data_IF_252261355739
#
_entry.id   IF_252261355739
#
_cell.length_a   1.000
_cell.length_b   1.000
_cell.length_c   1.000
_cell.angle_alpha   90.00
_cell.angle_beta   90.00
_cell.angle_gamma   90.00
#
_symmetry.space_group_name_H-M   'P 1'
#
loop_
_entity.id
_entity.type
_entity.pdbx_description
1 polymer ?
#
# COMPACT_ATOMS: atom_id res chain seq x y z
N UNK A 1 -15.04 -3.85 -15.59
CA UNK A 1 -13.52 -3.56 -15.20
C UNK A 1 -13.72 -4.91 -13.79
N UNK A 2 -12.27 -5.59 -14.37
CA UNK A 2 -11.66 -6.85 -13.76
C UNK A 2 -11.19 -6.49 -12.76
N UNK A 3 -11.24 -7.16 -11.53
CA UNK A 3 -10.72 -6.85 -9.99
C UNK A 3 -9.37 -7.43 -10.08
N UNK A 4 -8.23 -6.54 -9.47
CA UNK A 4 -6.82 -7.67 -9.44
C UNK A 4 -6.88 -8.32 -8.07
N UNK A 5 -6.13 -9.10 -8.00
CA UNK A 5 -5.65 -10.34 -6.83
C UNK A 5 -4.40 -10.03 -6.47
N UNK A 6 -4.36 -10.02 -4.99
CA UNK A 6 -2.92 -10.00 -4.92
C UNK A 6 -2.42 -11.73 -4.02
N UNK A 7 -1.03 -11.26 -5.16
CA UNK A 7 -0.34 -13.11 -4.32
C UNK A 7 0.74 -12.73 -3.25
N UNK A 8 1.03 -12.85 -1.91
CA UNK A 8 1.83 -13.11 -1.49
C UNK A 8 3.33 -13.59 -2.03
N UNK A 9 4.55 -12.89 -1.98
CA UNK A 9 5.85 -13.75 -2.02
C UNK A 9 6.74 -13.44 -1.79
N UNK A 10 6.84 -12.64 -0.47
CA UNK A 10 8.05 -12.49 0.31
C UNK A 10 7.36 -12.04 2.03
N UNK A 11 8.01 -12.44 2.65
CA UNK A 11 7.63 -11.87 4.25
C UNK A 11 9.30 -12.00 5.16
N UNK A 12 9.08 -10.82 5.79
CA UNK A 12 10.60 -10.34 6.58
C UNK A 12 9.97 -9.42 7.68
N UNK A 13 10.70 -9.19 8.90
CA UNK A 13 10.66 -8.68 9.68
C UNK A 13 11.67 -7.53 9.57
N UNK A 14 12.00 -7.41 8.99
CA UNK A 14 13.17 -6.39 7.99
C UNK A 14 12.24 -5.45 7.01
N UNK A 15 11.96 -4.09 7.62
CA UNK A 15 11.93 -3.55 6.32
C UNK A 15 11.96 -2.29 5.70
N UNK A 16 13.53 -2.95 5.37
CA UNK A 16 14.46 -2.62 4.84
C UNK A 16 14.55 -3.36 3.70
N UNK A 17 14.61 -4.46 3.82
CA UNK A 17 14.65 -5.83 2.82
C UNK A 17 13.46 -6.20 2.78
N UNK A 18 11.92 -5.65 2.88
CA UNK A 18 10.24 -5.95 2.11
C UNK A 18 10.37 -4.62 1.30
N UNK A 19 11.37 -3.51 1.34
CA UNK A 19 11.09 -2.30 0.21
C UNK A 19 12.02 -2.65 -0.73
N UNK A 20 13.57 -3.38 -0.45
CA UNK A 20 13.81 -3.92 -1.43
C UNK A 20 13.81 -4.61 -2.28
N UNK A 21 12.77 -5.95 -1.77
CA UNK A 21 12.45 -6.90 -2.54
C UNK A 21 11.27 -6.41 -3.47
N UNK A 22 10.16 -5.41 -2.92
CA UNK A 22 8.92 -4.77 -3.29
C UNK A 22 9.99 -3.91 -4.55
N UNK A 23 11.06 -3.27 -4.75
CA UNK A 23 11.67 -2.54 -6.05
C UNK A 23 11.69 -3.52 -6.90
N UNK A 24 12.48 -4.55 -6.68
CA UNK A 24 12.87 -5.58 -7.42
C UNK A 24 11.60 -5.95 -8.41
N UNK A 25 10.55 -6.40 -7.79
CA UNK A 25 9.18 -6.58 -8.07
C UNK A 25 8.98 -5.15 -9.24
N UNK A 26 8.37 -3.87 -9.05
CA UNK A 26 8.51 -3.43 -9.36
C UNK A 26 9.15 -2.87 -10.92
N UNK A 27 10.70 -3.03 -10.62
CA UNK A 27 11.77 -2.83 -12.18
C UNK A 27 11.08 -4.33 -13.00
N UNK A 28 10.58 -5.21 -12.46
CA UNK A 28 10.17 -6.35 -13.26
C UNK A 28 9.08 -6.17 -14.93
N UNK A 29 8.01 -4.90 -14.07
CA UNK A 29 7.18 -4.12 -14.89
C UNK A 29 8.11 -2.81 -15.23
N UNK A 30 6.45 -2.43 -16.61
CA UNK A 30 7.37 -1.02 -17.03
C UNK A 30 6.51 0.06 -16.34
N UNK A 31 7.23 0.97 -15.98
CA UNK A 31 7.24 1.73 -15.30
C UNK A 31 7.40 3.49 -15.42
N UNK A 32 7.08 3.56 -17.11
CA UNK A 32 6.92 4.71 -17.81
C UNK A 32 5.90 5.74 -16.96
N UNK A 33 4.84 5.14 -16.31
CA UNK A 33 3.63 5.76 -15.98
C UNK A 33 3.51 5.48 -14.70
N UNK A 34 4.22 4.70 -13.46
CA UNK A 34 4.10 3.98 -12.61
C UNK A 34 4.20 5.29 -11.39
N UNK A 35 3.19 5.26 -10.39
CA UNK A 35 3.23 5.71 -9.55
C UNK A 35 3.41 4.79 -8.14
N UNK A 36 3.28 6.05 -6.82
CA UNK A 36 3.26 5.06 -5.73
C UNK A 36 2.64 5.62 -4.57
N UNK A 37 1.57 5.58 -4.44
CA UNK A 37 1.21 5.62 -3.09
C UNK A 37 1.23 4.98 -1.59
N UNK A 38 1.34 5.88 -0.27
CA UNK A 38 1.59 5.79 0.82
C UNK A 38 0.46 5.70 1.60
N UNK A 39 0.36 4.75 3.09
CA UNK A 39 -0.56 5.21 4.13
C UNK A 39 -0.26 4.15 5.15
N UNK A 40 -0.62 4.84 6.56
CA UNK A 40 -0.36 4.59 7.76
C UNK A 40 -1.24 4.98 8.78
N UNK A 41 -1.42 4.01 9.68
CA UNK A 41 -2.31 4.14 10.45
C UNK A 41 -2.02 4.37 11.68
N UNK A 42 -2.42 6.00 12.74
CA UNK A 42 -1.45 6.41 13.65
C UNK A 42 -2.57 6.38 14.73
N UNK A 43 -2.03 5.77 15.68
CA UNK A 43 -2.77 5.31 17.10
C UNK A 43 -2.61 6.03 18.23
N UNK A 44 -1.57 7.31 18.02
CA UNK A 44 -1.42 8.24 19.08
C UNK A 44 -0.75 9.47 18.99
N UNK A 45 -1.11 10.44 19.20
CA UNK A 45 -0.52 11.70 19.28
C UNK A 45 0.69 12.23 19.36
N UNK A 46 1.71 11.50 19.41
CA UNK A 46 2.87 11.59 18.91
C UNK A 46 3.54 11.32 17.69
N UNK A 47 2.95 10.24 17.13
CA UNK A 47 2.90 9.53 15.81
C UNK A 47 2.36 10.22 14.96
N UNK A 48 1.31 11.14 15.23
CA UNK A 48 0.65 12.25 14.19
C UNK A 48 0.98 13.53 13.79
N UNK A 49 1.98 13.47 14.82
CA UNK A 49 2.68 15.27 15.04
C UNK A 49 3.84 14.66 14.41
N UNK A 50 4.49 13.50 14.13
CA UNK A 50 5.70 13.11 13.48
C UNK A 50 5.57 12.89 12.18
N UNK A 51 4.60 12.24 11.93
CA UNK A 51 4.43 12.24 10.34
C UNK A 51 3.78 13.55 9.27
N UNK A 52 3.41 14.12 10.21
CA UNK A 52 3.07 15.42 10.36
C UNK A 52 4.35 16.79 10.07
N UNK A 53 4.93 15.94 10.50
CA UNK A 53 6.18 17.30 10.25
C UNK A 53 7.41 16.41 9.23
N UNK A 54 7.50 15.05 9.28
CA UNK A 54 7.87 14.46 8.54
C UNK A 54 7.62 14.60 6.57
N UNK A 55 6.42 14.33 6.74
CA UNK A 55 5.65 14.49 5.43
C UNK A 55 4.71 15.46 5.28
N UNK A 56 5.16 16.20 4.98
CA UNK A 56 3.71 17.89 4.71
C UNK A 56 3.23 18.13 3.59
N UNK A 57 3.37 17.29 2.62
CA UNK A 57 2.27 16.83 1.55
C UNK A 57 1.27 15.88 1.84
N UNK A 58 1.41 15.24 3.16
CA UNK A 58 0.16 14.35 3.61
C UNK A 58 -0.86 14.84 3.77
N UNK A 59 -1.78 14.07 3.58
CA UNK A 59 -3.39 13.83 3.90
C UNK A 59 -4.24 13.01 5.19
N UNK A 60 -4.58 13.48 6.26
CA UNK A 60 -4.91 13.19 7.33
C UNK A 60 -6.19 12.71 7.02
N UNK A 61 -6.73 11.63 7.61
CA UNK A 61 -8.00 11.40 7.52
C UNK A 61 -8.74 10.11 8.55
N UNK A 62 -9.77 10.03 8.90
CA UNK A 62 -10.61 9.12 9.90
C UNK A 62 -11.00 7.99 8.44
N UNK A 63 -10.94 6.53 9.21
CA UNK A 63 -11.43 5.61 7.94
C UNK A 63 -12.38 4.77 8.81
N UNK A 64 -13.52 5.51 9.44
CA UNK A 64 -14.75 5.22 10.39
C UNK A 64 -16.03 4.89 9.30
N UNK A 65 -16.23 3.45 8.90
CA UNK A 65 -17.17 2.90 7.86
C UNK A 65 -18.64 3.37 8.40
N UNK A 66 -19.25 3.22 9.53
CA UNK A 66 -20.11 3.86 9.71
C UNK A 66 -20.58 5.20 9.67
N UNK A 67 -19.35 6.41 9.81
CA UNK A 67 -19.86 7.35 9.86
C UNK A 67 -19.89 7.91 8.38
N UNK A 68 -19.82 7.75 7.06
CA UNK A 68 -20.50 7.72 5.69
C UNK A 68 -21.92 8.24 6.02
N UNK A 69 -22.28 7.90 6.75
CA UNK A 69 -23.67 8.85 7.08
C UNK A 69 -24.02 9.87 7.52
N UNK A 70 -22.98 11.03 7.91
CA UNK A 70 -23.04 12.02 8.80
C UNK A 70 -21.80 12.81 8.18
N UNK A 71 -22.00 14.17 7.53
CA UNK A 71 -22.98 15.27 7.86
C UNK A 71 -22.71 16.11 6.37
N UNK A 72 -23.13 16.59 5.42
CA UNK A 72 -23.01 17.85 4.29
C UNK A 72 -22.28 18.87 4.74
N UNK A 73 -21.88 18.87 5.73
CA UNK A 73 -20.92 20.14 6.07
C UNK A 73 -19.92 20.44 6.56
N UNK A 74 -18.80 19.11 6.62
CA UNK A 74 -17.56 19.00 6.84
C UNK A 74 -16.79 20.11 7.54
N UNK A 75 -16.18 20.47 8.43
CA UNK A 75 -15.49 21.68 8.57
C UNK A 75 -14.08 21.32 9.53
N UNK A 76 -13.65 19.96 10.07
CA UNK A 76 -12.33 19.05 9.52
C UNK A 76 -12.59 17.40 10.28
N UNK A 77 -13.76 17.13 9.91
CA UNK A 77 -13.60 16.05 10.51
C UNK A 77 -13.30 14.51 9.95
N UNK A 78 -12.74 14.73 9.30
CA UNK A 78 -11.80 13.92 8.77
C UNK A 78 -12.21 13.08 8.22
N UNK A 79 -12.96 13.00 6.97
CA UNK A 79 -13.40 12.23 5.89
C UNK A 79 -12.98 12.83 4.81
N UNK A 80 -13.23 14.25 4.52
CA UNK A 80 -12.30 14.43 3.06
C UNK A 80 -10.92 14.22 3.63
N UNK A 81 -10.31 14.16 4.31
CA UNK A 81 -8.88 14.63 4.19
C UNK A 81 -8.47 16.03 4.94
N UNK A 82 -7.67 15.92 5.39
CA UNK A 82 -6.72 17.67 5.77
C UNK A 82 -5.30 17.50 5.70
N UNK A 83 -5.17 18.27 4.88
CA UNK A 83 -3.70 18.31 4.39
C UNK A 83 -2.77 18.65 5.74
N UNK A 84 -1.39 18.20 5.71
CA UNK A 84 -0.52 18.61 6.89
C UNK A 84 -0.79 19.66 7.34
N UNK A 85 -0.18 20.48 6.43
CA UNK A 85 -0.23 22.15 7.44
C UNK A 85 -1.26 22.63 7.80
N UNK A 86 -2.65 22.32 7.28
CA UNK A 86 -3.61 22.46 8.79
C UNK A 86 -4.35 21.57 9.03
N UNK A 87 -4.03 20.61 9.69
CA UNK A 87 -3.61 19.21 10.51
C UNK A 87 -4.09 20.27 11.72
N UNK A 88 -4.59 20.84 12.74
CA UNK A 88 -4.33 20.99 14.21
C UNK A 88 -3.09 20.23 14.64
N UNK A 89 -2.64 21.30 15.87
CA UNK A 89 -1.36 20.71 16.61
C UNK A 89 -2.28 20.14 17.96
N UNK A 90 -3.02 20.69 18.39
CA UNK A 90 -3.70 20.33 19.35
C UNK A 90 -4.19 18.94 19.85
N UNK A 91 -3.23 18.36 21.01
CA UNK A 91 -3.13 17.00 21.20
C UNK A 91 -5.01 16.81 21.73
N UNK A 92 -5.36 17.89 22.47
CA UNK A 92 -7.37 17.60 22.55
C UNK A 92 -8.01 16.79 21.48
N UNK A 93 -7.88 17.89 20.35
CA UNK A 93 -8.25 17.73 19.36
C UNK A 93 -7.83 16.09 18.27
N UNK A 94 -6.78 16.19 18.23
CA UNK A 94 -5.71 14.71 17.89
C UNK A 94 -6.08 13.58 18.67
N UNK A 95 -6.51 13.50 19.80
CA UNK A 95 -6.59 12.28 20.77
C UNK A 95 -7.71 12.09 20.58
N UNK A 96 -9.16 12.71 20.35
CA UNK A 96 -10.26 12.80 20.13
C UNK A 96 -11.20 11.71 18.81
N UNK A 97 -9.52 12.32 17.56
CA UNK A 97 -9.84 11.77 16.71
C UNK A 97 -9.00 9.96 16.15
N UNK A 98 -8.54 9.79 16.79
CA UNK A 98 -7.55 8.95 16.35
C UNK A 98 -8.40 7.21 17.00
N UNK A 99 -8.59 6.56 15.87
CA UNK A 99 -7.23 6.19 14.83
C UNK A 99 -7.21 7.37 13.34
N UNK A 100 -5.92 7.65 13.41
CA UNK A 100 -5.88 8.57 11.79
C UNK A 100 -4.83 7.87 11.21
N UNK A 101 -5.39 8.08 9.80
CA UNK A 101 -4.72 7.11 8.16
C UNK A 101 -4.04 8.73 8.02
N UNK A 102 -2.20 8.59 7.81
CA UNK A 102 -1.96 9.17 7.16
C UNK A 102 -1.05 8.98 5.91
N UNK A 103 -1.98 9.48 4.32
CA UNK A 103 -1.62 9.20 2.81
C UNK A 103 -0.98 10.31 2.64
N UNK A 104 -0.43 10.03 1.30
CA UNK A 104 0.08 10.71 0.03
C UNK A 104 -0.11 9.93 -1.00
N UNK A 105 -0.85 9.90 -2.36
CA UNK A 105 -1.23 9.47 -3.52
C UNK A 105 -0.41 10.13 -4.61
N UNK A 106 -0.48 8.52 -5.26
CA UNK A 106 0.03 8.98 -6.96
C UNK A 106 1.23 10.18 -7.24
N UNK A 107 2.14 9.64 -5.95
CA UNK A 107 3.91 10.28 -5.73
C UNK A 107 4.61 9.91 -7.49
N UNK A 108 5.82 10.36 -7.65
CA UNK A 108 6.59 9.41 -8.78
C UNK A 108 7.22 8.73 -7.72
N UNK A 109 7.77 7.67 -8.55
CA UNK A 109 8.40 7.03 -8.33
C UNK A 109 10.08 7.27 -7.25
N UNK A 110 10.21 6.41 -6.40
CA UNK A 110 11.72 7.04 -5.18
C UNK A 110 11.71 8.43 -5.09
N UNK A 111 10.18 8.80 -4.94
CA UNK A 111 10.37 10.05 -4.38
C UNK A 111 9.85 9.91 -2.40
N UNK A 112 8.86 9.06 -1.89
CA UNK A 112 8.63 8.85 -0.60
C UNK A 112 9.20 7.46 0.11
N UNK A 113 9.26 6.55 -0.62
CA UNK A 113 9.00 5.37 0.12
C UNK A 113 10.13 4.81 1.00
N UNK A 114 11.63 5.24 0.68
CA UNK A 114 12.49 5.03 1.85
C UNK A 114 12.53 5.57 2.65
N UNK A 115 11.90 7.21 3.02
CA UNK A 115 11.40 8.00 4.19
C UNK A 115 10.25 6.92 4.70
N UNK A 116 9.53 6.98 3.99
CA UNK A 116 7.97 5.99 4.77
C UNK A 116 8.61 5.28 5.22
N UNK A 117 9.44 3.82 4.42
CA UNK A 117 9.63 2.90 5.14
C UNK A 117 10.15 3.20 6.45
N UNK A 118 11.24 4.30 6.58
CA UNK A 118 12.12 4.40 8.07
C UNK A 118 11.31 4.63 8.83
N UNK A 119 9.83 5.69 8.72
CA UNK A 119 8.92 6.40 9.18
C UNK A 119 7.63 4.94 10.22
N UNK A 120 7.37 4.49 9.39
CA UNK A 120 6.33 3.84 9.79
C UNK A 120 6.54 2.69 10.96
N UNK A 121 7.62 2.85 11.45
CA UNK A 121 7.72 1.73 12.82
C UNK A 121 6.94 0.16 12.89
N UNK A 122 6.20 0.55 14.60
CA UNK A 122 5.36 -0.51 14.46
C UNK A 122 3.72 -0.10 13.94
N UNK A 123 3.95 0.71 13.46
CA UNK A 123 2.22 1.23 12.93
C UNK A 123 2.19 0.18 11.59
N UNK A 124 0.46 -0.40 11.18
CA UNK A 124 0.06 -0.71 10.09
C UNK A 124 0.42 0.33 9.18
N UNK A 125 0.74 0.05 8.01
CA UNK A 125 0.82 1.11 6.69
C UNK A 125 1.20 0.01 5.54
N UNK A 126 1.17 0.80 4.59
CA UNK A 126 1.21 0.01 3.36
C UNK A 126 2.35 1.19 2.00
N UNK A 127 3.18 0.56 1.38
CA UNK A 127 3.33 1.34 0.36
C UNK A 127 2.65 0.76 -1.11
N UNK A 128 2.26 1.52 -1.66
CA UNK A 128 1.11 0.87 -2.96
C UNK A 128 1.93 1.38 -4.48
N UNK A 129 2.50 0.42 -5.06
CA UNK A 129 3.23 0.74 -6.31
C UNK A 129 1.87 0.44 -7.44
N UNK A 130 1.26 1.69 -8.63
CA UNK A 130 0.49 1.12 -9.45
C UNK A 130 0.80 1.75 -10.60
N UNK A 131 -0.27 1.45 -11.76
CA UNK A 131 0.10 2.10 -13.28
C UNK A 131 1.21 1.24 -13.60
N UNK A 132 1.74 -0.13 -13.37
CA UNK A 132 2.76 -0.41 -14.06
C UNK A 132 2.06 -1.20 -15.32
N UNK A 133 3.16 -1.93 -15.85
CA UNK A 133 2.82 -2.74 -17.22
C UNK A 133 2.91 -3.89 -16.77
N UNK A 134 2.61 -5.36 -16.77
CA UNK A 134 3.35 -7.15 -16.63
C UNK A 134 3.60 -6.74 -18.26
N UNK A 135 5.04 -7.47 -18.48
CA UNK A 135 5.27 -7.74 -19.76
C UNK A 135 4.08 -9.07 -20.45
N UNK A 136 4.32 -9.42 -21.70
CA UNK A 136 4.04 -10.32 -22.25
C UNK A 136 5.18 -11.42 -21.98
N UNK A 137 4.77 -12.77 -22.26
CA UNK A 137 5.56 -13.82 -21.96
C UNK A 137 4.47 -15.06 -22.56
N UNK A 138 4.60 -14.99 -24.15
CA UNK A 138 3.59 -16.39 -24.84
C UNK A 138 4.11 -17.42 -24.44
N UNK A 139 5.11 -17.98 -24.34
CA UNK A 139 5.71 -19.38 -23.84
C UNK A 139 5.24 -19.72 -22.48
N UNK A 140 4.83 -19.22 -22.18
CA UNK A 140 3.95 -19.24 -20.53
C UNK A 140 2.34 -19.16 -20.66
N UNK A 141 2.17 -18.45 -21.33
CA UNK A 141 1.01 -17.89 -21.76
C UNK A 141 0.25 -16.60 -20.77
N UNK A 142 1.09 -16.05 -20.64
CA UNK A 142 0.79 -15.11 -19.50
C UNK A 142 0.84 -13.19 -20.96
N UNK A 143 0.11 -12.57 -20.50
CA UNK A 143 0.15 -11.82 -21.56
C UNK A 143 0.19 -10.37 -20.85
N UNK A 144 0.46 -8.93 -21.44
CA UNK A 144 0.82 -8.09 -20.71
C UNK A 144 -0.68 -7.43 -20.47
N UNK A 145 -0.44 -7.05 -19.33
CA UNK A 145 -1.61 -6.52 -18.08
C UNK A 145 -0.93 -5.30 -17.68
N UNK A 146 -1.85 -4.31 -18.34
CA UNK A 146 -1.98 -2.79 -17.60
C UNK A 146 -2.89 -1.84 -16.34
N UNK A 147 -3.88 -3.21 -16.76
CA UNK A 147 -4.95 -2.32 -15.61
C UNK A 147 -4.82 -3.02 -14.28
N UNK A 148 -4.46 -3.82 -13.65
CA UNK A 148 -4.18 -4.98 -12.69
C UNK A 148 -3.04 -4.90 -12.41
N UNK A 149 -2.03 -4.16 -12.91
CA UNK A 149 -0.59 -4.15 -12.39
C UNK A 149 0.06 -3.38 -11.68
N UNK A 150 -0.04 -3.92 -10.27
CA UNK A 150 0.45 -3.29 -8.92
C UNK A 150 1.62 -3.88 -7.89
N UNK A 151 2.31 -3.53 -6.98
CA UNK A 151 3.18 -4.51 -5.98
C UNK A 151 2.38 -3.26 -4.77
N UNK A 152 2.22 -4.29 -3.99
CA UNK A 152 2.38 -4.06 -2.33
C UNK A 152 3.21 -4.17 -1.19
N UNK A 153 3.79 -3.31 -0.70
CA UNK A 153 4.46 -3.64 0.75
C UNK A 153 3.49 -3.60 1.83
N UNK A 154 3.10 -4.38 2.67
CA UNK A 154 2.16 -4.06 3.67
C UNK A 154 3.47 -4.57 5.19
N UNK A 155 3.48 -3.04 5.95
CA UNK A 155 4.20 -3.09 6.80
C UNK A 155 3.16 -3.31 8.19
N UNK A 156 3.27 -4.53 8.86
CA UNK A 156 2.89 -4.58 10.29
C UNK A 156 1.31 -5.30 9.84
N UNK A 157 1.47 -5.97 8.68
CA UNK A 157 0.24 -6.48 8.54
C UNK A 157 0.34 -7.87 7.43
N UNK A 158 -0.61 -8.96 7.12
CA UNK A 158 -0.47 -10.05 6.54
C UNK A 158 -1.56 -9.51 5.60
N UNK A 159 -2.55 -8.97 5.33
CA UNK A 159 -3.40 -8.93 5.00
C UNK A 159 -3.99 -7.34 4.91
N UNK A 160 -4.52 -7.27 2.96
CA UNK A 160 -5.10 -5.95 2.23
C UNK A 160 -5.70 -5.46 2.97
N UNK A 161 -6.78 -6.07 4.42
CA UNK A 161 -7.99 -5.27 4.76
C UNK A 161 -7.49 -4.94 6.24
N UNK A 162 -5.90 -4.84 6.26
CA UNK A 162 -5.32 -4.36 7.68
C UNK A 162 -6.04 -4.89 8.68
N UNK A 163 -6.66 -6.36 8.95
CA UNK A 163 -7.27 -6.72 10.01
C UNK A 163 -6.35 -8.15 10.47
N UNK A 164 -5.22 -8.67 10.21
CA UNK A 164 -3.97 -9.44 10.05
C UNK A 164 -2.87 -8.56 10.76
N UNK A 165 -3.17 -7.94 11.97
CA UNK A 165 -1.77 -6.94 12.52
C UNK A 165 -0.48 -7.83 12.51
N UNK A 166 0.68 -7.99 12.16
CA UNK A 166 1.74 -9.07 12.48
C UNK A 166 2.78 -7.88 12.82
N UNK A 167 3.99 -8.60 13.21
CA UNK A 167 5.12 -8.27 13.12
C UNK A 167 6.53 -8.01 12.55
N UNK A 168 5.80 -8.62 11.06
CA UNK A 168 6.65 -8.75 10.18
C UNK A 168 5.70 -7.92 9.03
N UNK A 169 6.28 -8.06 7.70
CA UNK A 169 6.00 -7.24 6.42
C UNK A 169 5.78 -7.75 5.40
N UNK A 170 4.99 -7.91 4.47
CA UNK A 170 4.52 -8.29 3.34
C UNK A 170 4.72 -7.87 2.06
N UNK A 171 5.25 -8.35 0.97
CA UNK A 171 5.14 -8.09 -0.25
C UNK A 171 4.43 -8.75 -0.98
N UNK A 172 3.88 -7.97 -1.91
CA UNK A 172 2.28 -8.95 -2.82
C UNK A 172 2.45 -8.43 -3.93
N UNK A 173 2.60 -9.28 -4.92
CA UNK A 173 2.18 -8.82 -6.75
C UNK A 173 0.64 -9.22 -6.88
N UNK A 174 0.15 -7.96 -7.57
CA UNK A 174 -1.78 -7.73 -8.48
C UNK A 174 -0.95 -8.27 -9.33
N UNK A 175 -2.27 -9.33 -9.90
CA UNK A 175 -2.35 -9.62 -11.48
C UNK A 175 -4.14 -9.71 -11.41
N UNK A 176 -4.33 -9.70 -12.76
CA UNK A 176 -5.73 -9.66 -13.07
C UNK A 176 -6.63 -11.09 -12.58
N UNK A 177 -6.95 -10.60 -11.70
CA UNK A 177 -8.06 -12.29 -11.10
C UNK A 177 -8.63 -13.10 -12.51
N UNK A 178 -8.39 -14.12 -12.47
CA UNK A 178 -8.93 -15.51 -13.65
C UNK A 178 -9.85 -15.67 -13.01
N UNK A 179 -10.96 -15.97 -14.71
CA UNK A 179 -11.76 -16.60 -14.05
C UNK A 179 -11.53 -18.12 -14.29
N UNK A 180 -11.30 -19.08 -13.68
CA UNK A 180 -11.14 -20.46 -13.72
C UNK A 180 -10.25 -21.26 -14.38
N UNK A 181 -9.31 -20.15 -14.88
CA UNK A 181 -8.58 -21.02 -15.67
C UNK A 181 -6.84 -20.88 -14.94
N UNK A 182 -6.73 -20.59 -13.82
CA UNK A 182 -5.46 -20.53 -13.02
C UNK A 182 -4.11 -19.52 -13.24
N UNK A 183 -4.88 -18.83 -14.50
CA UNK A 183 -3.94 -17.67 -15.38
C UNK A 183 -2.78 -16.75 -14.42
N UNK A 184 -3.83 -16.25 -13.10
CA UNK A 184 -3.40 -15.44 -12.09
C UNK A 184 -2.62 -15.65 -11.06
N UNK A 185 -2.33 -17.10 -11.18
CA UNK A 185 -1.50 -17.80 -10.04
C UNK A 185 -0.35 -17.89 -11.08
N UNK A 186 -0.45 -18.22 -12.46
CA UNK A 186 0.77 -18.42 -13.35
C UNK A 186 1.28 -17.02 -13.50
N UNK A 187 0.53 -15.52 -13.82
CA UNK A 187 1.14 -14.58 -13.63
C UNK A 187 1.94 -14.01 -12.23
N UNK A 188 1.31 -14.59 -11.07
CA UNK A 188 1.79 -13.74 -9.50
C UNK A 188 3.03 -14.98 -9.53
N UNK A 189 3.43 -16.27 -9.79
CA UNK A 189 4.37 -17.31 -9.87
C UNK A 189 5.59 -17.09 -10.54
N UNK A 190 4.99 -15.95 -12.19
CA UNK A 190 6.67 -15.91 -12.99
C UNK A 190 6.64 -14.49 -12.60
N UNK A 191 6.03 -14.01 -11.87
CA UNK A 191 6.51 -12.31 -11.57
C UNK A 191 7.48 -12.68 -10.14
N UNK A 192 6.96 -13.60 -9.20
CA UNK A 192 7.78 -13.90 -8.21
C UNK A 192 9.15 -14.75 -8.74
N UNK A 193 9.27 -15.63 -9.48
CA UNK A 193 10.65 -16.53 -10.08
C UNK A 193 11.42 -15.17 -10.87
N UNK A 194 11.00 -14.32 -11.14
CA UNK A 194 12.03 -12.73 -11.92
C UNK A 194 12.75 -12.33 -10.66
N UNK A 195 12.29 -12.31 -9.75
CA UNK A 195 12.97 -11.63 -8.12
C UNK A 195 13.41 -12.76 -7.44
N UNK A 196 13.57 -14.43 -7.86
CA UNK A 196 13.92 -15.01 -7.07
C UNK A 196 12.96 -15.75 -5.61
N UNK A 197 11.59 -15.38 -5.72
CA UNK A 197 11.11 -15.94 -4.93
C UNK A 197 10.01 -16.47 -5.38
N UNK A 198 8.75 -16.91 -4.36
CA UNK A 198 8.08 -17.71 -4.87
C UNK A 198 6.43 -17.69 -4.10
N UNK A 199 5.28 -17.86 -4.64
CA UNK A 199 4.24 -17.15 -4.22
C UNK A 199 4.07 -18.25 -2.28
N UNK A 200 3.76 -17.43 -1.53
CA UNK A 200 3.56 -18.36 -0.15
C UNK A 200 3.07 -18.61 0.33
N UNK A 201 1.87 -17.89 -0.04
CA UNK A 201 0.64 -18.07 0.98
C UNK A 201 -1.20 -17.71 0.05
N UNK A 202 -2.24 -18.13 0.34
CA UNK A 202 -3.25 -17.70 -0.53
C UNK A 202 -3.70 -16.32 -1.19
N UNK A 203 -4.31 -15.96 -2.16
CA UNK A 203 -4.21 -14.82 -2.66
C UNK A 203 -4.70 -13.87 -1.64
N UNK A 204 -5.46 -12.77 -2.01
CA UNK A 204 -6.30 -11.47 -1.26
C UNK A 204 -6.73 -10.69 -2.00
N UNK A 205 -7.75 -10.02 -1.68
CA UNK A 205 -8.56 -9.38 -2.44
C UNK A 205 -9.06 -7.50 -1.99
#
# INVERSE_FOLDING_TARGET
MSNPIGYPVFRTTDPVQALRVARQLVAVGDVRYAQVSVDVELRTVPEVLRIREALPDAWFRKEDVEDWTRDPSDPTGLHVGVHAPGLSSDPGFLSSHLPLWASMLDQPLSSVEEEFAALVGPNIGEIYWSSLVWPDVPDREIYREANNARVVLLFNSRSLEFDDRAGDHTVLVHVRRAHRDGSDLRHASWLAEQIGQAVIGPPQE
#
